data_IF_152941414803
#
_entry.id   IF_152941414803
#
_cell.length_a   1.000
_cell.length_b   1.000
_cell.length_c   1.000
_cell.angle_alpha   90.00
_cell.angle_beta   90.00
_cell.angle_gamma   90.00
#
_symmetry.space_group_name_H-M   'P 1'
#
loop_
_entity.id
_entity.type
_entity.pdbx_description
1 polymer ?
#
# COMPACT_ATOMS: atom_id res chain seq x y z
N UNK A 1 -10.16 -54.71 -7.31
CA UNK A 1 -9.86 -53.44 -6.79
C UNK A 1 -9.42 -52.33 -7.85
N UNK A 2 -10.49 -51.11 -7.95
CA UNK A 2 -10.33 -49.87 -8.01
C UNK A 2 -9.43 -48.91 -7.61
N UNK A 3 -8.33 -48.65 -8.35
CA UNK A 3 -7.74 -47.36 -8.16
C UNK A 3 -8.21 -46.18 -7.87
N UNK A 4 -8.05 -45.80 -6.74
CA UNK A 4 -8.81 -44.74 -6.44
C UNK A 4 -7.90 -43.25 -6.38
N UNK A 5 -8.27 -42.79 -7.88
CA UNK A 5 -7.74 -41.47 -8.48
C UNK A 5 -8.09 -40.91 -7.59
N UNK A 6 -7.00 -40.35 -6.45
CA UNK A 6 -6.42 -39.40 -5.93
C UNK A 6 -6.35 -38.10 -6.69
N UNK A 7 -6.55 -38.18 -7.95
CA UNK A 7 -6.80 -36.40 -8.81
C UNK A 7 -8.27 -35.84 -8.99
N UNK A 8 -9.16 -36.75 -8.41
CA UNK A 8 -10.35 -36.08 -8.77
C UNK A 8 -11.34 -35.17 -7.08
N UNK A 9 -10.74 -35.72 -6.14
CA UNK A 9 -10.13 -34.66 -4.79
C UNK A 9 -10.63 -33.23 -4.79
N UNK A 10 -9.86 -32.92 -5.90
CA UNK A 10 -9.69 -31.24 -5.46
C UNK A 10 -11.40 -30.93 -6.21
N UNK A 11 -11.81 -31.03 -5.23
CA UNK A 11 -13.58 -30.29 -5.24
C UNK A 11 -12.58 -28.77 -4.49
N UNK A 12 -11.96 -28.23 -5.16
CA UNK A 12 -11.51 -26.65 -4.95
C UNK A 12 -12.63 -25.88 -4.60
N UNK A 13 -13.29 -25.72 -3.38
CA UNK A 13 -14.13 -25.40 -3.24
C UNK A 13 -14.15 -23.78 -3.52
N UNK A 14 -14.81 -23.35 -4.50
CA UNK A 14 -15.05 -22.24 -5.19
C UNK A 14 -15.52 -21.41 -4.05
N UNK A 15 -15.95 -21.84 -3.36
CA UNK A 15 -16.82 -20.62 -2.17
C UNK A 15 -15.62 -20.19 -0.98
N UNK A 16 -14.48 -21.01 -0.63
CA UNK A 16 -13.52 -20.68 0.36
C UNK A 16 -13.24 -19.62 -0.10
N UNK A 17 -12.69 -18.93 -1.33
CA UNK A 17 -12.18 -18.27 -2.09
C UNK A 17 -13.04 -16.48 -2.27
N UNK A 18 -14.58 -16.85 -2.36
CA UNK A 18 -15.47 -15.94 -2.47
C UNK A 18 -15.42 -15.13 -1.60
N UNK A 19 -15.29 -15.36 -0.61
CA UNK A 19 -15.47 -14.41 0.84
C UNK A 19 -14.41 -13.54 0.86
N UNK A 20 -12.99 -13.62 0.61
CA UNK A 20 -12.16 -12.17 0.78
C UNK A 20 -11.96 -11.19 -0.09
N UNK A 21 -12.94 -11.28 -1.59
CA UNK A 21 -12.70 -9.73 -1.61
C UNK A 21 -13.76 -8.97 -1.05
N UNK A 22 -12.91 -8.76 0.57
CA UNK A 22 -13.57 -7.33 0.83
C UNK A 22 -13.12 -6.70 -0.07
N UNK A 23 -13.56 -5.67 -0.74
CA UNK A 23 -13.77 -5.41 -1.61
C UNK A 23 -12.51 -3.61 -1.05
N UNK A 24 -11.29 -4.01 -1.04
CA UNK A 24 -10.61 -3.08 -0.05
C UNK A 24 -10.33 -1.39 -0.73
N UNK A 25 -10.67 -0.67 -0.18
CA UNK A 25 -10.68 0.34 -1.32
C UNK A 25 -9.39 1.06 -1.11
N UNK A 26 -9.06 1.53 -2.02
CA UNK A 26 -7.84 2.50 -2.99
C UNK A 26 -7.69 3.60 -1.99
N UNK A 27 -6.80 3.69 -1.10
CA UNK A 27 -6.21 4.89 -0.47
C UNK A 27 -5.28 5.59 -0.82
N UNK A 28 -4.45 5.09 -1.53
CA UNK A 28 -2.87 5.84 -2.02
C UNK A 28 -2.47 4.74 -3.24
N UNK A 29 -1.64 5.78 -4.51
CA UNK A 29 -1.01 4.80 -5.38
C UNK A 29 0.65 5.32 -5.17
N UNK A 30 1.71 4.35 -5.15
CA UNK A 30 2.96 4.37 -4.77
C UNK A 30 3.56 4.33 -6.12
N UNK A 31 4.64 4.72 -6.96
CA UNK A 31 5.34 4.13 -7.95
C UNK A 31 7.12 3.78 -6.94
N UNK A 32 7.26 3.53 -6.03
CA UNK A 32 8.22 2.64 -5.26
C UNK A 32 7.92 2.02 -3.92
N UNK A 33 8.36 0.55 -4.20
CA UNK A 33 8.00 -0.16 -3.32
C UNK A 33 8.06 0.51 -1.71
N UNK A 34 9.25 1.44 -1.91
CA UNK A 34 9.88 1.61 -0.48
C UNK A 34 8.54 2.52 0.41
N UNK A 35 8.63 3.37 -0.72
CA UNK A 35 7.28 4.58 -0.13
C UNK A 35 6.05 3.58 0.03
N UNK A 36 5.39 2.46 -0.21
CA UNK A 36 4.55 1.90 -0.09
C UNK A 36 4.88 1.18 1.04
N UNK A 37 5.89 0.85 1.39
CA UNK A 37 6.18 -0.07 2.48
C UNK A 37 6.03 1.23 3.53
N UNK A 38 6.32 1.73 3.57
CA UNK A 38 6.59 3.40 4.80
C UNK A 38 4.80 3.26 5.09
N UNK A 39 4.24 4.12 3.87
CA UNK A 39 2.88 4.02 3.90
C UNK A 39 1.84 2.72 4.84
N UNK A 40 2.37 1.69 4.45
CA UNK A 40 1.41 1.00 4.95
C UNK A 40 1.44 0.59 6.33
N UNK A 41 3.43 0.40 6.52
CA UNK A 41 3.52 0.41 8.43
C UNK A 41 3.00 1.87 9.25
N UNK A 42 2.84 2.79 8.51
CA UNK A 42 2.45 3.52 9.64
C UNK A 42 1.22 3.29 10.13
N UNK A 43 -0.20 2.66 8.63
CA UNK A 43 -1.67 2.56 9.05
C UNK A 43 -1.26 1.16 10.03
N UNK A 44 -0.38 0.43 9.57
CA UNK A 44 -0.26 -0.64 10.69
C UNK A 44 0.20 -0.25 12.22
N UNK A 45 0.94 0.83 12.28
CA UNK A 45 0.88 1.68 13.70
C UNK A 45 -0.26 2.07 14.44
N UNK A 46 -1.24 2.91 13.45
CA UNK A 46 -2.40 3.38 14.21
C UNK A 46 -3.76 1.98 13.78
N UNK A 47 -3.17 0.70 14.04
CA UNK A 47 -4.24 -0.19 14.17
C UNK A 47 -4.83 -0.46 12.87
N UNK A 48 -4.65 0.20 11.34
CA UNK A 48 -5.08 -0.37 10.45
C UNK A 48 -4.58 -1.26 9.50
N UNK A 49 -5.57 -2.22 9.47
CA UNK A 49 -5.05 -3.19 8.76
C UNK A 49 -4.59 -2.76 6.92
N UNK A 50 -3.84 -3.10 6.40
CA UNK A 50 -3.30 -2.61 5.24
C UNK A 50 -3.03 -3.71 4.53
N UNK A 51 -3.20 -3.45 3.00
CA UNK A 51 -2.57 -4.59 1.77
C UNK A 51 -1.99 -4.08 0.54
N UNK A 52 -1.03 -4.20 0.49
CA UNK A 52 0.08 -3.47 -0.65
C UNK A 52 -0.49 -4.87 -1.72
N UNK A 53 -1.32 -4.17 -3.03
CA UNK A 53 -1.32 -4.69 -4.39
C UNK A 53 -0.20 -4.02 -5.72
N UNK A 54 -0.09 -5.41 -6.22
CA UNK A 54 1.23 -5.10 -7.59
C UNK A 54 2.71 -4.83 -7.36
N UNK A 55 2.57 -5.30 -5.82
CA UNK A 55 4.44 -5.24 -5.55
C UNK A 55 5.11 -6.05 -6.41
N UNK A 56 4.67 -7.20 -7.22
CA UNK A 56 6.11 -7.91 -7.84
C UNK A 56 5.53 -8.16 -9.50
N UNK A 57 4.38 -6.93 -9.73
CA UNK A 57 4.25 -7.47 -11.04
C UNK A 57 5.07 -6.84 -11.98
N UNK A 58 6.23 -8.24 -12.83
CA UNK A 58 6.66 -7.67 -13.63
C UNK A 58 6.42 -7.52 -14.93
N UNK A 59 6.24 -6.28 -15.12
CA UNK A 59 5.46 -5.93 -16.67
C UNK A 59 6.46 -6.59 -17.72
N UNK A 60 6.41 -7.03 -18.87
CA UNK A 60 7.34 -7.82 -20.23
C UNK A 60 7.40 -6.50 -20.82
N UNK A 61 6.76 -5.44 -21.02
CA UNK A 61 7.04 -4.66 -21.31
C UNK A 61 7.60 -3.15 -20.60
N UNK A 62 8.76 -3.17 -21.21
CA UNK A 62 9.64 -1.77 -20.38
C UNK A 62 9.21 -0.56 -19.98
N UNK A 63 8.04 0.04 -20.78
CA UNK A 63 7.67 1.22 -20.65
C UNK A 63 6.30 1.53 -19.73
N UNK A 64 5.90 0.39 -19.12
CA UNK A 64 4.77 0.33 -18.25
C UNK A 64 5.38 0.31 -16.74
N UNK A 65 5.36 1.52 -16.23
CA UNK A 65 5.64 1.56 -15.13
C UNK A 65 4.36 1.27 -13.88
N UNK A 66 4.90 0.34 -13.19
CA UNK A 66 4.13 -0.53 -12.21
C UNK A 66 3.43 0.43 -11.37
N UNK A 67 2.44 0.13 -11.13
CA UNK A 67 1.64 1.08 -9.90
C UNK A 67 1.31 0.66 -8.64
N UNK A 68 2.29 0.34 -7.44
CA UNK A 68 1.57 -0.08 -6.51
C UNK A 68 0.56 0.71 -5.67
N UNK A 69 -0.81 -0.42 -5.27
CA UNK A 69 -1.95 0.07 -4.90
C UNK A 69 -2.15 -0.15 -3.44
N UNK A 70 -1.99 0.59 -2.31
CA UNK A 70 -2.52 0.98 -1.02
C UNK A 70 -3.87 0.34 -0.72
N UNK A 71 -4.42 -0.80 -0.37
CA UNK A 71 -5.80 -1.04 -0.30
C UNK A 71 -5.99 -1.12 1.39
N UNK A 72 -7.43 -0.68 2.39
CA UNK A 72 -7.76 -0.67 3.26
C UNK A 72 -9.05 -1.38 3.55
N UNK A 73 -9.64 -1.11 4.57
CA UNK A 73 -11.14 -1.74 4.33
C UNK A 73 -11.71 -0.60 4.32
N UNK A 74 -12.84 -0.77 3.68
CA UNK A 74 -13.57 0.72 3.30
C UNK A 74 -14.00 1.51 4.43
N UNK A 75 -14.71 0.76 5.82
CA UNK A 75 -14.98 1.85 6.93
C UNK A 75 -13.26 1.87 7.61
N UNK A 76 -12.09 1.93 7.29
CA UNK A 76 -11.06 2.87 7.51
C UNK A 76 -10.58 3.77 6.78
N UNK A 77 -11.12 3.77 5.39
CA UNK A 77 -10.45 3.88 4.37
C UNK A 77 -10.29 6.06 4.40
N UNK A 78 -11.24 6.59 4.96
CA UNK A 78 -11.05 7.94 5.75
C UNK A 78 -10.30 8.18 6.57
N UNK A 79 -10.32 7.19 7.75
CA UNK A 79 -8.89 7.99 8.45
C UNK A 79 -7.79 7.42 8.05
N UNK A 80 -7.35 5.88 7.21
CA UNK A 80 -6.50 5.53 6.38
C UNK A 80 -5.74 7.07 5.51
N UNK A 81 -6.56 7.73 4.64
CA UNK A 81 -6.34 9.12 4.34
C UNK A 81 -5.83 9.67 5.01
N UNK A 82 -6.60 10.42 6.19
CA UNK A 82 -6.27 11.83 7.15
C UNK A 82 -4.43 11.27 7.41
N UNK A 83 -4.23 9.97 8.23
CA UNK A 83 -3.02 9.30 8.57
C UNK A 83 -1.96 9.31 7.53
N UNK A 84 -2.00 9.17 5.81
CA UNK A 84 -1.45 9.23 5.10
C UNK A 84 -1.20 11.06 3.87
N UNK A 85 -2.00 11.86 4.74
CA UNK A 85 -2.10 13.41 4.09
C UNK A 85 -0.85 13.76 5.28
N UNK A 86 -1.05 13.57 6.89
CA UNK A 86 -0.72 14.08 8.27
C UNK A 86 1.26 13.46 7.88
N UNK A 87 1.44 12.25 7.58
CA UNK A 87 2.80 11.72 7.17
C UNK A 87 3.28 12.67 6.16
N UNK A 88 2.25 12.66 4.57
CA UNK A 88 3.04 13.31 3.56
C UNK A 88 3.15 15.24 4.11
N UNK A 89 2.76 15.36 4.85
CA UNK A 89 2.74 16.99 5.37
C UNK A 89 4.02 16.79 5.93
N UNK A 90 4.22 16.28 7.36
CA UNK A 90 5.77 16.07 8.04
C UNK A 90 6.59 15.64 6.69
N UNK A 91 6.90 15.13 5.98
CA UNK A 91 8.09 15.21 5.12
C UNK A 91 8.24 15.98 4.51
N UNK A 92 7.44 17.46 4.16
CA UNK A 92 8.29 18.48 3.93
C UNK A 92 8.82 19.35 4.68
N UNK A 93 9.44 18.59 5.66
CA UNK A 93 10.39 19.79 6.53
C UNK A 93 12.10 19.68 6.19
N UNK A 94 12.67 19.70 4.94
CA UNK A 94 13.75 19.97 5.28
C UNK A 94 14.09 21.60 4.99
N UNK A 95 14.68 22.25 6.01
CA UNK A 95 15.22 23.48 5.83
C UNK A 95 14.20 24.58 6.54
N UNK A 96 14.33 24.26 8.25
CA UNK A 96 13.98 25.72 8.83
C UNK A 96 15.27 26.42 9.12
N UNK A 97 16.38 26.09 8.48
CA UNK A 97 18.14 25.91 9.10
C UNK A 97 18.67 27.27 8.06
N UNK A 98 18.61 28.04 9.28
CA UNK A 98 19.88 29.58 8.69
C UNK A 98 19.12 30.57 8.41
N UNK A 99 18.14 30.87 8.74
CA UNK A 99 18.27 32.77 9.57
C UNK A 99 19.63 32.93 10.34
N UNK A 100 20.14 34.00 9.73
CA UNK A 100 21.06 34.51 10.36
C UNK A 100 22.37 34.95 10.01
N UNK A 101 22.70 35.46 8.23
CA UNK A 101 23.83 35.73 7.77
C UNK A 101 23.57 37.22 7.60
N UNK A 102 24.42 37.98 7.86
CA UNK A 102 24.41 39.32 7.40
C UNK A 102 24.09 40.40 7.40
N UNK A 103 23.68 41.42 8.67
CA UNK A 103 23.37 42.64 8.52
C UNK A 103 24.60 43.39 7.69
N UNK A 104 24.88 43.38 6.92
CA UNK A 104 26.09 44.43 6.47
C UNK A 104 25.58 46.16 6.80
N UNK A 105 26.31 46.27 7.69
CA UNK A 105 26.24 48.12 8.01
C UNK A 105 26.75 48.34 6.92
N UNK A 106 25.70 49.65 6.36
CA UNK A 106 25.91 50.50 5.63
C UNK A 106 26.59 52.03 6.22
#
# INVERSE_FOLDING_TARGET
MSRVDILDDFDFDENAFRGMAEEGEVVAKFFSLMEAEVAAARLRAEGIHCFLANTASSSVLPHLQSVIRLHVRPLDSARAREILNEAAITTISPSDNTRNAGTLTA
#
